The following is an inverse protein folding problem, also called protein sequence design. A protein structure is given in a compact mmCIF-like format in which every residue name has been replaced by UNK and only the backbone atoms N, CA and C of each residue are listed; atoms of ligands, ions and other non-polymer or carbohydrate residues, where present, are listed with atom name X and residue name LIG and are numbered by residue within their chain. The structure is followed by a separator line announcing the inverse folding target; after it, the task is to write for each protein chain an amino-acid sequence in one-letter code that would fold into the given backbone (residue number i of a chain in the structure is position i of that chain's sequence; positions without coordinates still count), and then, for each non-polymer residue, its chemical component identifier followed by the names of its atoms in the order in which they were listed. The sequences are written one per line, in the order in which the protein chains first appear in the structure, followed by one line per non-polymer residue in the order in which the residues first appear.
data_IF_965544237354
#
_entry.id   IF_965544237354
#
_cell.length_a   1.000
_cell.length_b   1.000
_cell.length_c   1.000
_cell.angle_alpha   90.00
_cell.angle_beta   90.00
_cell.angle_gamma   90.00
#
_symmetry.space_group_name_H-M   'P 1'
#
loop_
_entity.id
_entity.type
_entity.pdbx_description
1 polymer ?
#
# COMPACT_ATOMS: atom_id res chain seq x y z
N UNK A 1 47.18 41.78 -4.39
CA UNK A 1 48.11 40.73 -4.46
C UNK A 1 47.56 39.28 -5.47
N UNK A 2 47.02 39.24 -6.54
CA UNK A 2 45.87 38.37 -7.18
C UNK A 2 46.50 37.04 -8.10
N UNK A 3 46.43 36.04 -7.66
CA UNK A 3 47.08 34.97 -8.62
C UNK A 3 45.97 33.94 -8.40
N UNK A 4 45.53 33.80 -9.77
CA UNK A 4 44.67 33.04 -10.75
C UNK A 4 45.69 31.59 -10.90
N UNK A 5 44.39 30.24 -10.75
CA UNK A 5 45.08 29.32 -10.59
C UNK A 5 44.39 29.03 -12.51
N UNK A 6 44.94 28.70 -13.22
CA UNK A 6 44.68 27.99 -14.69
C UNK A 6 44.35 26.52 -14.41
N UNK A 7 43.07 26.14 -15.04
CA UNK A 7 42.64 24.88 -15.56
C UNK A 7 43.05 24.21 -17.05
N UNK A 8 44.03 23.45 -16.58
CA UNK A 8 44.33 22.86 -18.54
C UNK A 8 43.58 21.48 -18.82
N UNK A 9 42.67 22.11 -19.90
CA UNK A 9 41.78 20.94 -20.55
C UNK A 9 42.93 19.91 -21.40
N UNK A 10 42.60 18.82 -21.57
CA UNK A 10 43.59 17.66 -22.09
C UNK A 10 42.54 17.27 -23.05
N UNK A 11 42.65 17.76 -24.55
CA UNK A 11 42.12 17.38 -25.81
C UNK A 11 43.11 15.82 -26.50
N UNK A 12 42.57 14.54 -26.12
CA UNK A 12 43.23 13.67 -26.63
C UNK A 12 42.54 12.80 -27.78
N UNK A 13 42.85 13.35 -29.14
CA UNK A 13 42.61 12.59 -30.72
C UNK A 13 43.21 11.27 -30.99
N UNK A 14 42.06 9.89 -31.20
CA UNK A 14 42.26 9.09 -31.81
C UNK A 14 41.52 8.42 -32.79
N UNK A 15 42.16 8.40 -33.44
CA UNK A 15 42.14 7.90 -35.20
C UNK A 15 41.12 6.89 -35.30
N UNK A 16 40.75 7.04 -36.53
CA UNK A 16 39.78 6.55 -37.44
C UNK A 16 40.27 5.13 -37.57
N UNK A 17 38.98 3.94 -37.16
CA UNK A 17 38.93 2.65 -37.92
C UNK A 17 37.92 2.38 -38.60
N UNK A 18 37.59 2.29 -39.65
CA UNK A 18 36.52 2.01 -40.30
C UNK A 18 36.39 0.65 -40.36
N UNK A 19 34.74 -0.36 -40.36
CA UNK A 19 34.93 -1.29 -40.43
C UNK A 19 33.47 -1.51 -40.85
N UNK A 20 33.12 -1.61 -42.22
CA UNK A 20 31.53 -1.85 -43.12
C UNK A 20 30.89 -3.13 -42.06
N UNK A 21 30.36 -3.53 -41.59
CA UNK A 21 29.06 -4.15 -41.27
C UNK A 21 27.89 -4.10 -41.10
N UNK A 22 27.45 -4.86 -42.44
CA UNK A 22 25.35 -5.34 -42.36
C UNK A 22 24.28 -4.88 -41.51
N UNK A 23 23.84 -4.48 -41.93
CA UNK A 23 22.60 -4.20 -41.28
C UNK A 23 21.81 -5.74 -40.78
N UNK A 24 21.54 -6.01 -39.75
CA UNK A 24 20.36 -6.94 -39.82
C UNK A 24 19.46 -6.48 -38.94
N UNK A 25 18.49 -6.03 -39.42
CA UNK A 25 17.40 -5.85 -38.58
C UNK A 25 16.98 -6.97 -37.38
N UNK A 26 16.93 -6.26 -36.31
CA UNK A 26 16.56 -7.22 -34.70
C UNK A 26 15.74 -6.18 -34.27
N UNK A 27 14.48 -6.50 -34.10
CA UNK A 27 13.31 -6.20 -33.25
C UNK A 27 13.84 -5.99 -31.98
N UNK A 28 13.63 -4.77 -31.59
CA UNK A 28 14.29 -4.50 -30.05
C UNK A 28 12.61 -4.72 -29.37
N UNK A 29 12.31 -6.06 -28.76
CA UNK A 29 11.50 -5.81 -27.91
C UNK A 29 11.85 -5.32 -26.39
N UNK A 30 11.17 -4.14 -26.25
CA UNK A 30 11.50 -3.53 -25.45
C UNK A 30 11.58 -4.36 -23.60
N UNK A 31 11.87 -4.85 -23.14
CA UNK A 31 11.61 -5.63 -21.96
C UNK A 31 11.74 -4.64 -20.57
N UNK A 32 10.89 -3.28 -20.65
CA UNK A 32 11.21 -2.33 -19.64
C UNK A 32 10.87 -3.01 -18.35
N UNK A 33 10.17 -4.30 -18.17
CA UNK A 33 9.51 -4.46 -16.65
C UNK A 33 10.76 -5.24 -15.63
N UNK A 34 11.80 -5.73 -16.40
CA UNK A 34 12.64 -7.07 -15.62
C UNK A 34 13.62 -5.75 -14.98
N UNK A 35 14.48 -4.70 -15.82
CA UNK A 35 15.59 -3.73 -15.26
C UNK A 35 14.87 -3.08 -14.02
N UNK A 36 13.96 -3.05 -13.52
CA UNK A 36 13.17 -1.87 -12.41
C UNK A 36 13.39 -2.77 -11.32
N UNK A 37 12.48 -3.92 -11.30
CA UNK A 37 12.97 -4.95 -9.88
C UNK A 37 14.09 -5.04 -9.49
N UNK A 38 15.28 -5.42 -10.64
CA UNK A 38 16.55 -5.60 -10.26
C UNK A 38 16.89 -4.35 -9.29
N UNK A 39 16.83 -2.89 -9.97
CA UNK A 39 17.58 -1.68 -9.09
C UNK A 39 17.08 -2.04 -8.33
N UNK A 40 15.95 -2.07 -7.71
CA UNK A 40 14.86 -1.67 -6.43
C UNK A 40 15.73 -3.10 -5.18
N UNK A 41 15.87 -3.94 -6.20
CA UNK A 41 16.60 -5.11 -5.17
C UNK A 41 17.90 -4.73 -4.52
N UNK A 42 18.59 -4.28 -5.64
CA UNK A 42 19.88 -3.68 -5.67
C UNK A 42 20.17 -2.80 -4.52
N UNK A 43 19.03 -2.16 -4.96
CA UNK A 43 18.97 -0.63 -3.72
C UNK A 43 18.87 -0.56 -2.52
N UNK A 44 17.84 -1.90 -2.29
CA UNK A 44 17.70 -2.53 -1.03
C UNK A 44 18.87 -2.97 -0.45
N UNK A 45 19.58 -4.01 -0.75
CA UNK A 45 20.82 -4.95 -0.16
C UNK A 45 21.74 -3.71 0.28
N UNK A 46 21.41 -2.71 -0.66
CA UNK A 46 22.88 -1.76 -0.61
C UNK A 46 22.59 -0.65 0.72
N UNK A 47 21.59 -0.71 0.88
CA UNK A 47 21.15 0.51 2.48
C UNK A 47 20.70 1.46 1.73
N UNK A 48 20.34 1.59 0.80
CA UNK A 48 20.05 2.77 0.13
C UNK A 48 18.52 2.90 0.46
N UNK A 49 18.21 4.54 0.37
CA UNK A 49 16.77 4.38 0.79
C UNK A 49 15.96 4.48 -0.36
N UNK A 50 15.12 4.29 -0.79
CA UNK A 50 13.92 4.08 -1.81
C UNK A 50 13.52 5.68 -1.81
N UNK A 51 13.29 5.89 -3.88
CA UNK A 51 12.50 7.53 -3.67
C UNK A 51 11.23 6.99 -3.21
N UNK A 52 9.51 8.13 -2.67
CA UNK A 52 8.56 7.57 -3.01
C UNK A 52 8.16 7.29 -4.08
N UNK A 53 8.90 7.33 -4.84
CA UNK A 53 8.20 6.82 -6.20
C UNK A 53 8.65 5.27 -6.71
N UNK A 54 9.69 5.44 -6.15
CA UNK A 54 10.06 3.83 -6.25
C UNK A 54 9.25 2.78 -5.32
N UNK A 55 9.31 3.71 -3.76
CA UNK A 55 8.28 2.52 -2.67
C UNK A 55 6.66 2.79 -3.47
N UNK A 56 6.29 3.56 -3.87
CA UNK A 56 4.95 3.61 -4.41
C UNK A 56 5.13 2.28 -6.02
N UNK A 57 6.02 2.51 -6.77
CA UNK A 57 5.90 1.41 -7.77
C UNK A 57 5.91 0.19 -7.48
N UNK A 58 6.41 -0.28 -6.62
CA UNK A 58 6.62 -1.21 -5.54
C UNK A 58 5.42 -2.10 -4.96
N UNK A 59 4.85 -1.28 -4.19
CA UNK A 59 3.59 -1.02 -2.90
C UNK A 59 2.56 -1.32 -3.94
N UNK A 60 2.27 -0.62 -4.93
CA UNK A 60 0.70 -0.92 -5.94
C UNK A 60 0.39 -1.43 -6.18
N UNK A 61 1.27 -2.70 -7.03
CA UNK A 61 0.67 -4.26 -6.95
C UNK A 61 -0.01 -4.95 -6.01
N UNK A 62 0.36 -4.62 -5.36
CA UNK A 62 -0.22 -5.57 -3.82
C UNK A 62 -1.05 -4.40 -2.93
N UNK A 63 -1.71 -3.41 -3.57
CA UNK A 63 -2.89 -2.81 -3.01
C UNK A 63 -4.57 -3.16 -3.99
N UNK A 64 -5.23 -3.11 -3.77
CA UNK A 64 -6.90 -3.79 -4.41
C UNK A 64 -7.90 -2.97 -3.80
N UNK A 65 -8.88 -2.22 -4.05
CA UNK A 65 -9.77 -2.01 -4.03
C UNK A 65 -10.90 -3.11 -3.59
N UNK A 66 -11.60 -2.70 -2.57
CA UNK A 66 -12.57 -3.60 -2.37
C UNK A 66 -14.23 -3.11 -2.23
N UNK A 67 -15.08 -3.84 -2.80
CA UNK A 67 -16.44 -2.81 -2.88
C UNK A 67 -17.48 -3.91 -2.24
N UNK A 68 -17.98 -3.77 -1.15
CA UNK A 68 -19.03 -4.89 -0.12
C UNK A 68 -20.26 -4.14 -0.51
N UNK A 69 -21.04 -5.16 -1.26
CA UNK A 69 -22.59 -4.69 -1.59
C UNK A 69 -23.70 -5.40 -0.80
N UNK A 70 -24.22 -4.91 -0.01
CA UNK A 70 -25.52 -5.59 1.11
C UNK A 70 -26.77 -5.10 0.64
N UNK A 71 -28.12 -5.63 0.86
CA UNK A 71 -28.96 -5.38 0.66
C UNK A 71 -29.59 -3.88 0.04
N UNK A 72 -28.87 -2.88 1.41
CA UNK A 72 -29.12 -1.77 1.19
C UNK A 72 -28.37 -0.37 1.06
N UNK A 73 -26.98 -0.90 1.07
CA UNK A 73 -25.54 -0.12 1.12
C UNK A 73 -24.25 -0.58 0.36
N UNK A 74 -23.86 0.08 0.02
CA UNK A 74 -22.49 -0.34 -0.87
C UNK A 74 -21.12 0.79 0.02
N UNK A 75 -20.48 -0.32 0.76
CA UNK A 75 -19.25 0.20 1.16
C UNK A 75 -18.13 -0.15 0.32
N UNK A 76 -16.90 0.77 0.42
CA UNK A 76 -16.18 0.99 -0.87
C UNK A 76 -14.60 1.10 0.44
N UNK A 77 -13.56 0.48 -0.27
CA UNK A 77 -12.15 0.42 1.03
C UNK A 77 -11.00 0.05 -0.41
N UNK A 78 -10.20 0.03 0.47
CA UNK A 78 -8.98 -1.06 0.06
C UNK A 78 -8.16 -2.23 0.96
N UNK A 79 -7.10 -3.07 0.35
CA UNK A 79 -7.18 -4.30 0.80
C UNK A 79 -5.64 -3.86 0.28
N UNK A 80 -4.74 -5.14 1.42
CA UNK A 80 -3.45 -5.31 1.27
C UNK A 80 -3.18 -6.88 1.16
N UNK A 81 -2.78 -6.88 -0.37
CA UNK A 81 -2.49 -8.85 -0.92
C UNK A 81 -1.48 -9.22 0.55
N UNK A 82 -2.15 -10.07 0.86
CA UNK A 82 -0.73 -10.89 1.81
C UNK A 82 -0.08 -12.24 0.76
N UNK A 83 -0.85 -12.83 0.30
CA UNK A 83 -0.15 -14.11 -0.80
C UNK A 83 -0.79 -14.01 -1.83
N UNK A 84 0.09 -14.84 -3.26
CA UNK A 84 0.29 -14.85 -4.24
C UNK A 84 -1.16 -15.37 -4.98
N UNK A 85 -1.68 -16.21 -3.79
CA UNK A 85 -3.23 -16.60 -4.05
C UNK A 85 -4.13 -16.26 -3.72
N UNK A 86 -4.23 -14.85 -3.22
CA UNK A 86 -5.14 -14.05 -2.97
C UNK A 86 -5.72 -13.96 -1.53
N UNK A 87 -4.97 -14.13 -0.55
CA UNK A 87 -5.19 -13.60 0.61
C UNK A 87 -5.13 -12.38 1.07
N UNK A 88 -5.93 -11.22 1.51
CA UNK A 88 -6.55 -10.22 1.55
C UNK A 88 -6.66 -9.28 2.78
N UNK A 89 -5.63 -8.68 3.59
CA UNK A 89 -5.99 -8.06 4.57
C UNK A 89 -6.77 -6.29 4.46
N UNK A 90 -7.81 -6.38 5.14
CA UNK A 90 -8.41 -4.96 4.90
C UNK A 90 -9.21 -4.45 6.80
N UNK A 91 -10.09 -3.48 6.61
CA UNK A 91 -10.41 -2.80 7.74
C UNK A 91 -11.88 -4.08 7.50
N UNK A 92 -12.35 -4.06 9.22
CA UNK A 92 -13.66 -4.92 9.46
C UNK A 92 -14.35 -4.11 9.03
N UNK A 93 -14.96 -2.99 9.12
CA UNK A 93 -15.96 -1.93 8.45
C UNK A 93 -16.18 -2.02 7.22
N UNK A 94 -15.05 -2.05 6.27
CA UNK A 94 -15.03 -1.94 4.72
C UNK A 94 -15.93 -3.25 4.35
N UNK A 95 -16.18 -4.27 5.12
CA UNK A 95 -17.08 -5.69 5.01
C UNK A 95 -17.90 -5.78 5.92
N UNK A 96 -18.06 -5.09 6.99
CA UNK A 96 -19.05 -5.13 7.89
C UNK A 96 -20.92 -4.14 7.85
N UNK A 97 -20.29 -3.17 6.58
CA UNK A 97 -20.96 -1.91 6.65
C UNK A 97 -22.07 -2.11 5.90
N UNK A 98 -22.69 -3.52 5.99
CA UNK A 98 -23.67 -4.00 5.14
C UNK A 98 -25.03 -4.58 6.59
N UNK A 99 -24.12 -4.81 7.71
CA UNK A 99 -24.52 -5.81 9.19
C UNK A 99 -25.71 -4.37 9.49
N UNK A 100 -26.90 -4.25 9.67
CA UNK A 100 -27.42 -3.35 9.75
C UNK A 100 -27.66 -4.02 11.71
N UNK A 101 -28.15 -2.88 12.34
CA UNK A 101 -27.61 -2.88 14.03
C UNK A 101 -29.35 -3.79 13.87
N UNK A 102 -29.33 -4.90 14.36
CA UNK A 102 -30.08 -5.61 14.48
C UNK A 102 -30.15 -6.90 13.96
N UNK A 103 -29.38 -7.31 13.21
CA UNK A 103 -28.73 -9.21 13.07
C UNK A 103 -29.92 -9.50 11.65
N UNK A 104 -30.16 -8.92 11.17
CA UNK A 104 -31.21 -9.11 9.96
C UNK A 104 -30.37 -8.42 8.34
N UNK A 105 -29.02 -8.41 8.45
CA UNK A 105 -28.13 -8.32 7.32
C UNK A 105 -28.42 -9.29 5.80
N UNK A 106 -28.42 -9.49 4.59
CA UNK A 106 -28.45 -10.67 3.40
C UNK A 106 -26.97 -10.54 3.64
N UNK A 107 -26.96 -11.62 2.97
CA UNK A 107 -25.34 -11.95 2.39
C UNK A 107 -25.24 -11.06 1.20
N UNK A 108 -23.64 -10.21 2.07
CA UNK A 108 -22.71 -9.22 1.53
C UNK A 108 -21.73 -9.67 0.16
N UNK A 109 -22.28 -9.58 -1.03
CA UNK A 109 -21.47 -9.52 -2.18
C UNK A 109 -20.14 -8.67 -1.81
N UNK A 110 -18.85 -9.53 -1.84
CA UNK A 110 -17.81 -8.88 -1.92
C UNK A 110 -16.98 -8.95 -3.05
N UNK A 111 -17.03 -8.19 -4.09
CA UNK A 111 -15.84 -8.04 -4.84
C UNK A 111 -14.56 -7.45 -4.81
N UNK A 112 -13.29 -7.70 -5.04
CA UNK A 112 -12.49 -7.26 -5.01
C UNK A 112 -11.53 -6.85 -6.56
N UNK A 113 -11.29 -5.56 -6.91
CA UNK A 113 -10.69 -4.91 -7.90
C UNK A 113 -9.03 -4.80 -7.95
N UNK A 114 -8.26 -5.75 -8.05
CA UNK A 114 -6.80 -5.76 -8.52
C UNK A 114 -5.81 -4.61 -9.26
N UNK A 115 -5.13 -4.57 -8.88
CA UNK A 115 -3.82 -3.93 -9.34
C UNK A 115 -3.87 -3.54 -10.77
N UNK A 116 -4.50 -5.08 -11.64
CA UNK A 116 -4.27 -4.97 -13.35
C UNK A 116 -5.73 -4.33 -13.41
N UNK A 117 -6.83 -4.30 -12.78
CA UNK A 117 -8.20 -4.13 -12.91
C UNK A 117 -9.04 -5.15 -13.27
N UNK A 118 -8.21 -6.22 -12.65
CA UNK A 118 -9.23 -7.64 -12.71
C UNK A 118 -9.94 -7.98 -11.98
N UNK A 119 -11.55 -8.43 -11.52
CA UNK A 119 -12.32 -8.25 -10.77
C UNK A 119 -11.89 -9.71 -10.15
N UNK A 120 -12.65 -10.08 -8.77
CA UNK A 120 -12.62 -11.09 -8.50
C UNK A 120 -13.74 -11.56 -7.01
N UNK A 121 -14.35 -12.36 -7.05
CA UNK A 121 -15.20 -12.11 -5.89
C UNK A 121 -13.78 -12.87 -4.59
N UNK A 122 -14.88 -12.10 -3.45
CA UNK A 122 -13.99 -12.78 -2.29
C UNK A 122 -15.04 -12.82 -1.52
N UNK A 123 -14.62 -14.14 -0.23
CA UNK A 123 -15.70 -14.04 0.94
C UNK A 123 -14.55 -13.75 2.01
N UNK A 124 -15.18 -13.26 3.17
CA UNK A 124 -14.51 -12.85 4.66
C UNK A 124 -13.80 -14.19 5.11
N UNK A 125 -12.88 -14.59 5.70
CA UNK A 125 -11.76 -15.87 6.10
C UNK A 125 -12.14 -15.82 7.76
N UNK A 126 -11.46 -14.20 7.91
CA UNK A 126 -11.45 -13.96 9.41
C UNK A 126 -11.82 -12.35 9.64
N UNK A 127 -12.20 -12.16 11.03
CA UNK A 127 -12.62 -10.70 10.88
C UNK A 127 -12.33 -10.41 13.02
N UNK A 128 -11.98 -9.24 13.09
CA UNK A 128 -11.94 -8.99 14.45
C UNK A 128 -12.40 -7.68 14.84
N UNK A 129 -13.45 -8.22 15.01
CA UNK A 129 -14.44 -6.07 15.38
C UNK A 129 -13.55 -5.46 16.41
N UNK A 130 -12.79 -5.49 17.07
CA UNK A 130 -12.06 -5.21 18.39
C UNK A 130 -11.35 -4.27 17.47
N UNK A 131 -10.73 -4.58 16.91
CA UNK A 131 -9.24 -3.84 16.12
C UNK A 131 -9.51 -3.28 15.23
N UNK A 132 -10.85 -3.45 14.43
CA UNK A 132 -11.53 -3.04 12.92
C UNK A 132 -10.54 -4.17 11.76
N UNK A 133 -10.39 -5.37 11.85
CA UNK A 133 -9.56 -6.20 10.90
C UNK A 133 -10.32 -7.20 10.28
N UNK A 134 -10.16 -7.32 9.18
CA UNK A 134 -10.78 -8.45 8.38
C UNK A 134 -9.49 -8.86 7.52
N UNK A 135 -9.81 -10.21 7.17
CA UNK A 135 -9.00 -11.63 6.59
C UNK A 135 -9.97 -12.11 4.99
N UNK A 136 -9.68 -11.42 3.68
CA UNK A 136 -10.59 -11.80 3.04
C UNK A 136 -9.68 -12.75 1.56
N UNK A 137 -10.57 -14.25 1.26
CA UNK A 137 -9.87 -15.14 0.37
C UNK A 137 -10.59 -14.56 -0.81
N UNK A 138 -9.65 -14.09 -1.99
CA UNK A 138 -10.37 -13.56 -3.32
C UNK A 138 -10.19 -15.25 -4.00
N UNK A 139 -11.23 -15.19 -4.70
CA UNK A 139 -11.38 -16.80 -5.28
C UNK A 139 -11.19 -16.64 -7.19
N UNK A 140 -10.28 -17.93 -7.81
CA UNK A 140 -10.14 -17.70 -9.10
C UNK A 140 -8.72 -16.81 -8.97
N UNK A 141 -7.90 -16.01 -8.28
CA UNK A 141 -6.65 -15.44 -8.59
C UNK A 141 -5.35 -16.47 -8.26
N UNK A 142 -4.30 -15.84 -9.32
CA UNK A 142 -3.27 -16.63 -8.77
C UNK A 142 -1.78 -15.24 -9.39
N UNK A 143 -0.75 -15.41 -8.45
CA UNK A 143 0.62 -15.25 -9.11
C UNK A 143 -0.06 -13.54 -8.81
N UNK A 144 -0.45 -13.04 -7.19
CA UNK A 144 -0.85 -11.65 -7.58
C UNK A 144 0.55 -11.63 -6.37
N UNK A 145 1.29 -10.18 -6.67
CA UNK A 145 2.05 -9.72 -5.36
C UNK A 145 1.42 -9.06 -4.26
N UNK A 146 2.33 -9.90 -3.51
CA UNK A 146 2.29 -10.34 -2.12
C UNK A 146 2.73 -8.37 -1.71
N UNK A 147 2.34 -7.62 -0.36
CA UNK A 147 2.93 -7.09 0.17
C UNK A 147 4.21 -7.93 1.57
N UNK A 148 4.91 -6.67 1.42
CA UNK A 148 6.17 -6.96 2.13
C UNK A 148 5.60 -6.65 3.63
N UNK A 149 5.72 -7.36 4.88
CA UNK A 149 4.67 -6.98 6.01
C UNK A 149 6.22 -6.58 7.11
N UNK A 150 6.18 -5.70 7.40
CA UNK A 150 7.29 -4.89 8.45
C UNK A 150 7.36 -5.54 9.96
N UNK A 151 7.30 -6.62 9.71
CA UNK A 151 7.48 -7.31 10.93
C UNK A 151 8.45 -7.11 11.59
N UNK A 152 8.41 -6.46 13.21
CA UNK A 152 9.56 -5.60 14.23
C UNK A 152 10.23 -4.87 13.66
N UNK A 153 9.60 -3.84 12.66
CA UNK A 153 9.71 -2.91 12.29
C UNK A 153 9.79 -1.84 13.59
N UNK A 154 10.54 -1.05 13.68
CA UNK A 154 10.43 -0.01 14.64
C UNK A 154 9.57 1.32 14.31
N UNK A 155 8.97 1.95 14.91
CA UNK A 155 7.73 3.06 14.36
C UNK A 155 7.88 3.91 15.58
N UNK A 156 8.66 5.08 14.93
CA UNK A 156 9.12 6.06 15.73
C UNK A 156 8.47 8.03 15.01
N UNK A 157 8.08 8.37 15.88
CA UNK A 157 7.81 9.95 15.75
C UNK A 157 8.43 10.13 14.75
N UNK A 158 8.61 11.30 13.57
CA UNK A 158 9.40 11.41 12.71
C UNK A 158 9.53 10.48 11.17
N UNK A 159 9.33 8.88 11.17
CA UNK A 159 9.55 8.37 10.52
C UNK A 159 9.04 8.75 8.94
N UNK A 160 9.48 8.59 7.76
CA UNK A 160 8.26 9.15 6.39
C UNK A 160 8.00 7.86 5.98
N UNK A 161 6.50 8.18 6.16
CA UNK A 161 5.62 7.09 5.30
C UNK A 161 5.13 7.24 4.22
N UNK A 162 4.47 6.73 3.36
CA UNK A 162 3.29 6.66 2.29
C UNK A 162 1.89 5.90 2.70
N UNK A 163 0.83 6.20 2.55
CA UNK A 163 -0.47 6.04 2.69
C UNK A 163 -0.97 5.78 1.57
N UNK A 164 -1.17 4.25 0.98
CA UNK A 164 -1.87 4.05 -0.06
C UNK A 164 -3.29 3.61 0.04
N UNK A 165 -4.05 3.39 -0.68
CA UNK A 165 -5.33 2.97 -1.36
C UNK A 165 -5.66 3.39 -2.55
N UNK A 166 -6.95 2.76 -3.04
CA UNK A 166 -7.21 2.36 -4.49
C UNK A 166 -8.53 2.76 -4.25
N UNK A 167 -9.36 4.16 -4.24
CA UNK A 167 -10.73 4.38 -4.25
C UNK A 167 -10.95 4.10 -5.93
N UNK A 168 -12.47 3.94 -6.20
CA UNK A 168 -13.11 3.86 -7.02
C UNK A 168 -12.23 3.15 -8.21
N UNK A 169 -11.75 1.99 -7.99
CA UNK A 169 -10.82 1.34 -9.01
C UNK A 169 -9.89 2.18 -9.94
N UNK A 170 -9.84 3.19 -9.59
CA UNK A 170 -8.49 4.07 -10.65
C UNK A 170 -7.77 3.76 -9.43
N UNK A 171 -6.56 3.86 -10.58
CA UNK A 171 -5.16 3.68 -10.08
C UNK A 171 -4.30 3.99 -9.26
N UNK A 172 -3.86 3.64 -8.02
CA UNK A 172 -4.05 3.61 -6.53
C UNK A 172 -3.39 5.07 -5.98
N UNK A 173 -3.73 5.31 -5.07
CA UNK A 173 -3.83 7.03 -4.58
C UNK A 173 -3.06 6.48 -3.43
N UNK A 174 -1.68 7.63 -3.78
CA UNK A 174 -0.65 7.69 -2.92
C UNK A 174 -0.50 9.28 -2.06
N UNK A 175 -0.52 8.89 -0.77
CA UNK A 175 -0.15 10.23 0.12
C UNK A 175 1.12 10.03 0.93
N UNK A 176 1.86 10.90 1.37
CA UNK A 176 3.17 11.08 2.15
C UNK A 176 3.17 12.17 3.44
N UNK A 177 3.59 11.43 4.03
CA UNK A 177 3.88 12.11 5.27
C UNK A 177 4.30 11.60 6.13
N UNK A 178 4.48 11.74 7.65
CA UNK A 178 5.44 11.39 8.58
C UNK A 178 4.15 10.51 9.69
N UNK A 179 5.19 9.82 10.46
CA UNK A 179 4.73 9.06 11.95
C UNK A 179 4.76 10.65 12.65
N UNK A 180 3.27 10.66 13.16
CA UNK A 180 3.14 12.21 13.87
C UNK A 180 3.29 11.86 15.30
N UNK A 181 2.54 10.57 15.65
CA UNK A 181 2.68 9.90 17.09
C UNK A 181 2.47 8.61 17.08
N UNK A 182 2.47 7.78 17.83
CA UNK A 182 2.35 6.60 18.35
C UNK A 182 1.52 6.15 19.85
N UNK A 183 0.61 4.93 19.69
CA UNK A 183 0.11 4.88 20.88
C UNK A 183 -1.31 5.58 20.75
N UNK A 184 -1.73 6.15 20.02
CA UNK A 184 -2.71 6.92 20.14
C UNK A 184 -3.90 6.00 20.11
N UNK A 185 -5.34 6.20 20.90
CA UNK A 185 -6.87 6.07 20.67
C UNK A 185 -7.66 7.09 20.49
N UNK A 186 -8.40 6.60 19.91
CA UNK A 186 -9.96 6.83 18.72
C UNK A 186 -10.86 6.36 19.42
N UNK A 187 -12.21 7.18 19.59
CA UNK A 187 -13.45 6.51 19.27
C UNK A 187 -14.04 6.51 17.69
N UNK A 188 -14.43 5.06 17.63
CA UNK A 188 -14.56 4.75 16.14
C UNK A 188 -15.61 4.11 15.83
N UNK A 189 -17.39 4.60 15.25
CA UNK A 189 -18.39 4.03 15.08
C UNK A 189 -18.92 3.08 16.59
N UNK A 190 -18.66 3.58 17.76
CA UNK A 190 -18.93 3.12 19.11
C UNK A 190 -17.85 2.13 19.93
N UNK A 191 -16.99 1.86 19.18
CA UNK A 191 -15.34 1.28 19.60
C UNK A 191 -14.58 2.03 19.55
N UNK A 192 -14.05 1.82 20.38
CA UNK A 192 -12.74 2.70 21.02
C UNK A 192 -11.35 1.94 20.33
N UNK A 193 -10.65 2.02 19.14
CA UNK A 193 -9.30 1.48 18.84
C UNK A 193 -8.13 2.16 19.41
N UNK A 194 -7.50 1.42 20.08
CA UNK A 194 -6.06 1.79 20.89
C UNK A 194 -4.35 1.32 19.79
N UNK A 195 -3.95 2.19 21.15
CA UNK A 195 -2.45 1.50 20.02
C UNK A 195 -2.15 2.12 18.79
N UNK A 196 -3.36 3.22 18.14
CA UNK A 196 -2.85 3.69 16.74
C UNK A 196 -1.57 4.25 16.51
N UNK A 197 -0.93 4.53 14.99
CA UNK A 197 -0.25 5.21 14.65
C UNK A 197 -0.50 6.06 14.19
N UNK A 198 -0.23 7.62 13.75
CA UNK A 198 -1.18 9.32 13.60
C UNK A 198 0.02 9.22 12.94
N UNK A 199 -0.31 9.74 11.23
CA UNK A 199 0.13 10.27 10.62
C UNK A 199 -0.26 11.57 9.75
N UNK A 200 0.27 12.66 9.14
CA UNK A 200 0.08 13.78 8.59
C UNK A 200 -0.30 13.33 7.27
N UNK A 201 0.31 12.30 6.74
CA UNK A 201 -0.36 11.51 5.46
C UNK A 201 -1.58 12.04 5.39
N UNK A 202 -2.18 12.14 4.33
CA UNK A 202 -3.59 12.37 4.01
C UNK A 202 -4.40 11.27 3.83
N UNK A 203 -5.32 10.84 4.80
CA UNK A 203 -5.98 9.73 5.04
C UNK A 203 -7.79 10.04 4.90
N UNK A 204 -8.26 9.52 3.51
CA UNK A 204 -9.48 9.64 3.63
C UNK A 204 -10.42 8.58 3.32
N UNK A 205 -11.62 8.69 2.95
CA UNK A 205 -12.65 7.60 2.60
C UNK A 205 -11.88 6.80 1.25
N UNK A 206 -11.65 5.48 1.20
CA UNK A 206 -11.15 4.44 0.18
C UNK A 206 -9.77 4.37 0.43
N UNK A 207 -8.53 5.01 1.40
CA UNK A 207 -7.68 4.36 1.99
C UNK A 207 -8.06 3.46 3.03
N UNK A 208 -9.25 3.52 3.53
CA UNK A 208 -9.43 2.33 4.59
C UNK A 208 -9.08 0.78 4.01
N UNK A 209 -7.97 0.47 5.25
CA UNK A 209 -7.92 -1.06 4.99
C UNK A 209 -6.26 -1.45 3.73
N UNK A 210 -6.11 -0.23 3.77
CA UNK A 210 -5.03 0.22 2.74
C UNK A 210 -3.52 0.35 3.30
N UNK A 211 -2.35 -0.10 2.72
CA UNK A 211 -1.25 -0.19 3.70
C UNK A 211 -0.64 1.39 4.08
N UNK A 212 -0.35 1.52 5.36
CA UNK A 212 0.78 2.79 5.35
C UNK A 212 2.32 1.83 5.74
N UNK A 213 3.15 2.40 4.98
CA UNK A 213 4.49 1.86 4.61
C UNK A 213 5.49 2.69 4.92
N UNK A 214 6.60 2.14 5.14
CA UNK A 214 8.19 3.02 5.86
C UNK A 214 8.44 3.13 4.38
N UNK A 215 9.74 3.98 4.62
CA UNK A 215 10.35 3.86 3.52
C UNK A 215 11.20 2.86 3.07
N UNK A 216 11.32 1.84 3.21
CA UNK A 216 11.83 0.42 2.76
C UNK A 216 10.46 -0.09 1.87
N UNK A 217 9.83 0.41 2.01
CA UNK A 217 8.22 -0.08 1.16
C UNK A 217 7.71 -1.46 2.11
N UNK A 218 8.04 -1.80 3.13
CA UNK A 218 7.26 -2.40 4.48
C UNK A 218 6.04 -1.75 4.72
N UNK A 219 4.68 -2.44 4.73
CA UNK A 219 3.91 -1.98 5.31
C UNK A 219 3.89 -2.11 7.07
N UNK A 220 3.90 -0.85 7.58
CA UNK A 220 3.75 -0.91 9.39
C UNK A 220 2.47 -0.34 9.67
N UNK A 221 1.84 -0.49 8.99
CA UNK A 221 0.37 -0.02 9.60
C UNK A 221 -1.37 -0.38 8.57
N UNK A 222 -1.93 -0.36 9.04
CA UNK A 222 -3.54 0.02 8.03
C UNK A 222 -4.47 0.97 8.49
N UNK A 223 -4.34 1.93 7.13
CA UNK A 223 -5.29 2.92 7.00
C UNK A 223 -6.65 3.00 7.43
N UNK A 224 -7.00 3.65 8.10
CA UNK A 224 -8.78 4.25 9.24
C UNK A 224 -8.81 5.28 8.59
N UNK A 225 -9.73 5.36 7.55
CA UNK A 225 -10.08 6.87 7.42
C UNK A 225 -11.68 7.40 8.06
N UNK A 226 -12.42 6.26 8.78
CA UNK A 226 -13.57 6.45 9.94
C UNK A 226 -12.99 7.36 10.93
N UNK A 227 -11.59 7.54 11.28
CA UNK A 227 -10.97 8.49 12.60
C UNK A 227 -10.78 9.60 12.63
N UNK A 228 -10.74 10.10 11.13
CA UNK A 228 -10.43 11.37 11.15
C UNK A 228 -11.68 12.44 10.33
N UNK A 229 -12.84 11.91 10.14
CA UNK A 229 -14.04 12.64 9.65
C UNK A 229 -15.29 13.28 10.63
N UNK A 230 -15.06 13.94 11.26
CA UNK A 230 -16.31 14.98 11.44
C UNK A 230 -16.80 15.74 10.74
N UNK A 231 -17.82 15.16 10.26
CA UNK A 231 -18.63 16.23 9.14
C UNK A 231 -18.05 16.33 7.46
N UNK A 232 -17.89 14.94 7.02
CA UNK A 232 -17.77 14.68 5.40
C UNK A 232 -16.94 15.88 4.94
N UNK A 233 -15.49 16.31 6.12
CA UNK A 233 -14.32 16.85 5.29
C UNK A 233 -13.36 16.36 5.15
N UNK A 234 -12.65 16.15 4.07
CA UNK A 234 -11.43 15.59 3.98
C UNK A 234 -10.35 15.57 5.16
N UNK A 235 -9.27 15.05 4.76
CA UNK A 235 -8.09 14.77 5.46
C UNK A 235 -7.84 16.30 5.66
N UNK A 236 -7.66 16.43 7.39
CA UNK A 236 -7.02 18.18 7.85
C UNK A 236 -5.67 17.93 7.93
N UNK A 237 -4.89 17.03 7.74
CA UNK A 237 -3.63 16.51 8.54
C UNK A 237 -3.28 15.58 9.30
N UNK A 238 -4.27 14.45 9.97
CA UNK A 238 -4.38 13.77 11.19
C UNK A 238 -5.00 12.65 10.09
N UNK A 239 -4.47 11.83 10.79
CA UNK A 239 -4.93 10.43 9.83
C UNK A 239 -4.11 9.50 10.84
N UNK A 240 -4.45 8.40 10.73
CA UNK A 240 -4.70 6.88 11.73
C UNK A 240 -4.39 5.75 11.21
N UNK A 241 -3.33 4.52 11.72
CA UNK A 241 -3.60 3.56 11.02
C UNK A 241 -3.02 2.74 12.24
N UNK A 242 -3.48 1.46 12.20
CA UNK A 242 -3.41 -0.10 12.86
C UNK A 242 -2.39 -0.35 12.81
N UNK A 243 -1.29 -0.08 13.89
CA UNK A 243 0.20 -1.10 13.46
C UNK A 243 -0.50 -2.53 13.13
N UNK A 244 0.60 -3.01 12.15
CA UNK A 244 0.31 -4.44 11.39
C UNK A 244 0.94 -5.20 12.12
N UNK A 245 1.77 -4.81 13.69
CA UNK A 245 1.61 -6.26 14.56
C UNK A 245 0.07 -6.40 15.41
N UNK A 246 -0.65 -5.62 15.06
CA UNK A 246 -1.96 -5.95 15.32
C UNK A 246 -3.03 -7.49 15.05
N UNK A 247 -2.29 -7.17 13.49
CA UNK A 247 -2.83 -8.30 12.50
C UNK A 247 -2.27 -9.26 12.52
N UNK A 248 -1.32 -9.58 12.78
CA UNK A 248 0.25 -10.56 12.68
C UNK A 248 -1.06 -11.98 12.77
N UNK A 249 -1.45 -11.91 14.00
CA UNK A 249 -2.27 -13.37 14.08
C UNK A 249 -3.43 -13.60 13.01
N UNK A 250 -4.12 -12.95 12.71
CA UNK A 250 -4.46 -12.60 11.61
C UNK A 250 -3.93 -13.44 9.88
N UNK A 251 -2.51 -12.60 10.12
CA UNK A 251 -1.91 -13.09 8.93
C UNK A 251 -1.37 -14.40 8.67
N UNK A 252 -0.61 -14.84 9.63
CA UNK A 252 -0.11 -16.06 10.36
C UNK A 252 -1.79 -16.97 10.21
N UNK A 253 -3.01 -16.94 10.30
CA UNK A 253 -4.12 -17.89 10.17
C UNK A 253 -4.34 -18.34 11.57
N UNK A 254 -3.43 -17.87 12.00
CA UNK A 254 -3.86 -18.16 13.93
C UNK A 254 -4.64 -17.17 14.65
N UNK A 255 -6.64 -17.65 14.37
CA UNK A 255 -7.24 -17.06 14.79
C UNK A 255 -7.92 -17.92 15.72
N UNK A 256 -7.71 -17.47 17.23
CA UNK A 256 -8.23 -18.16 18.21
C UNK A 256 -9.65 -18.13 17.93
#
# INVERSE_FOLDING_TARGET
MIAAAAAALVIGAGTLGGVVGTQLAGSRTSTAGSSTSTAIAVALAAGQTLSTAQVASVVSPSVVTITATGNRQTSEGSGIVLSSNGRILTNNHVVAGSTSRGGRGGPIAIEVTLANGKKANATVVSQDATHDLAVLQASGVSGLTAATIGTGAAVNVGDSVLAFGSPLGLEGTVTAGIVSAVNRSIDSGGSTLTNLIQTDAAINAGNSGGPLVNAAGQVIGINVANATASNGSGSIGVGFAIPVSTAIGMINGNVG
#
